data_IF_202012175008
#
_entry.id   IF_202012175008
#
_cell.length_a   1.000
_cell.length_b   1.000
_cell.length_c   1.000
_cell.angle_alpha   90.00
_cell.angle_beta   90.00
_cell.angle_gamma   90.00
#
_symmetry.space_group_name_H-M   'P 1'
#
loop_
_entity.id
_entity.type
_entity.pdbx_description
1 polymer ?
#
# COMPACT_ATOMS: atom_id res chain seq x y z
N UNK A 1 2.63 -11.79 6.39
CA UNK A 1 1.90 -10.16 6.94
C UNK A 1 0.75 -11.15 7.93
N UNK A 2 -0.13 -10.58 8.95
CA UNK A 2 -0.94 -10.77 9.65
C UNK A 2 -2.55 -10.77 8.49
N UNK A 3 -3.28 -11.60 9.04
CA UNK A 3 -4.75 -11.64 7.96
C UNK A 3 -5.22 -10.18 7.94
N UNK A 4 -5.35 -9.68 9.04
CA UNK A 4 -5.80 -8.04 8.96
C UNK A 4 -4.98 -6.82 8.41
N UNK A 5 -3.76 -7.25 8.08
CA UNK A 5 -2.87 -6.66 7.82
C UNK A 5 -3.00 -6.44 6.05
N UNK A 6 -3.11 -8.04 5.24
CA UNK A 6 -3.16 -8.42 4.31
C UNK A 6 -4.29 -7.90 3.67
N UNK A 7 -5.83 -8.13 4.47
CA UNK A 7 -6.79 -7.05 3.94
C UNK A 7 -7.12 -5.88 4.21
N UNK A 8 -6.27 -4.76 5.08
CA UNK A 8 -5.88 -3.61 5.03
C UNK A 8 -5.05 -2.97 3.77
N UNK A 9 -3.89 -3.64 3.37
CA UNK A 9 -3.33 -3.54 1.97
C UNK A 9 -3.91 -3.68 0.79
N UNK A 10 -4.84 -4.79 0.55
CA UNK A 10 -5.70 -4.60 -0.62
C UNK A 10 -6.83 -3.63 -0.65
N UNK A 11 -7.07 -3.17 0.67
CA UNK A 11 -8.12 -2.12 0.67
C UNK A 11 -7.59 -0.92 0.74
N UNK A 12 -6.18 -0.23 0.91
CA UNK A 12 -5.35 0.71 0.63
C UNK A 12 -4.96 0.58 -0.79
N UNK A 13 -4.96 -0.68 -1.47
CA UNK A 13 -4.56 -1.00 -3.09
C UNK A 13 -5.65 -0.46 -4.05
N UNK A 14 -6.78 -0.97 -3.64
CA UNK A 14 -7.92 -0.37 -3.92
C UNK A 14 -8.71 1.01 -3.85
N UNK A 15 -8.53 1.50 -2.93
CA UNK A 15 -8.84 2.89 -2.70
C UNK A 15 -7.51 3.60 -3.72
N UNK A 16 -6.52 3.06 -3.37
CA UNK A 16 -5.70 4.08 -4.79
C UNK A 16 -6.05 3.74 -5.96
N UNK A 17 -6.37 2.78 -6.54
CA UNK A 17 -6.91 2.30 -7.79
C UNK A 17 -8.20 3.55 -8.33
N UNK A 18 -9.11 3.20 -7.08
CA UNK A 18 -10.14 4.26 -7.38
C UNK A 18 -10.27 5.08 -7.59
N UNK A 19 -9.74 6.27 -6.16
CA UNK A 19 -9.70 7.24 -6.25
C UNK A 19 -8.64 8.42 -6.64
N UNK A 20 -7.57 7.19 -7.56
CA UNK A 20 -5.95 8.52 -7.77
C UNK A 20 -5.70 8.96 -6.51
N UNK A 21 -5.91 9.03 -5.71
CA UNK A 21 -5.12 9.92 -4.70
C UNK A 21 -4.75 9.36 -3.62
N UNK A 22 -3.19 9.41 -4.03
CA UNK A 22 -1.95 8.54 -3.17
C UNK A 22 -1.51 8.99 -1.87
N UNK A 23 -2.36 10.57 -1.64
CA UNK A 23 -1.70 11.28 -0.37
C UNK A 23 -2.93 10.19 0.70
N UNK A 24 -4.10 10.20 0.27
CA UNK A 24 -5.52 9.72 1.01
C UNK A 24 -4.73 7.97 1.97
N UNK A 25 -4.31 7.61 0.62
CA UNK A 25 -3.42 5.93 0.85
C UNK A 25 -3.25 6.18 2.06
N UNK A 26 -1.25 6.87 1.53
CA UNK A 26 -0.66 7.14 2.62
C UNK A 26 -1.10 7.60 3.73
N UNK A 27 -1.74 8.77 3.71
CA UNK A 27 -2.18 8.73 5.43
C UNK A 27 -2.95 7.71 6.42
N UNK A 28 -3.85 6.77 5.72
CA UNK A 28 -4.32 5.55 5.96
C UNK A 28 -3.20 4.79 6.41
N UNK A 29 -1.75 4.98 5.56
CA UNK A 29 -0.84 4.05 5.94
C UNK A 29 -0.48 4.39 7.33
N UNK A 30 -0.25 5.78 7.25
CA UNK A 30 0.90 6.63 7.97
C UNK A 30 -0.20 6.47 9.55
N UNK A 31 -1.09 6.32 9.80
CA UNK A 31 -2.47 6.63 10.78
C UNK A 31 -2.31 4.91 11.29
N UNK A 32 -2.06 3.83 10.78
CA UNK A 32 -2.06 2.68 10.95
C UNK A 32 -0.68 2.51 11.52
N UNK A 33 0.12 2.68 11.17
CA UNK A 33 1.62 2.74 11.16
C UNK A 33 1.87 2.02 10.65
N UNK A 34 1.58 1.59 9.43
CA UNK A 34 2.17 0.42 8.25
C UNK A 34 3.50 0.80 7.16
N UNK A 35 3.52 2.03 7.51
CA UNK A 35 4.40 2.59 6.40
C UNK A 35 5.66 1.61 5.90
N UNK A 36 6.09 1.26 6.59
CA UNK A 36 7.26 -0.40 6.13
C UNK A 36 6.74 -1.72 6.45
N UNK A 37 5.58 -1.95 5.68
CA UNK A 37 4.38 -3.19 5.97
C UNK A 37 5.54 -4.33 4.61
N UNK A 38 5.92 -4.94 4.87
CA UNK A 38 6.24 -5.83 3.72
C UNK A 38 4.97 -6.70 3.00
N UNK A 39 5.14 -6.18 1.50
CA UNK A 39 3.95 -6.32 0.44
C UNK A 39 4.32 -7.80 -0.23
N UNK A 40 5.05 -8.28 -0.26
CA UNK A 40 6.01 -9.14 -1.14
C UNK A 40 5.28 -10.83 -1.14
N UNK A 41 3.76 -10.71 -0.26
CA UNK A 41 2.50 -11.80 -0.64
C UNK A 41 1.40 -11.04 -1.22
N UNK A 42 1.45 -9.87 -1.28
CA UNK A 42 0.16 -9.58 -2.35
C UNK A 42 0.42 -9.58 -3.65
N UNK A 43 -0.29 -9.66 -4.25
CA UNK A 43 -0.63 -9.96 -6.32
C UNK A 43 0.29 -8.48 -6.74
N UNK A 44 0.43 -8.87 -8.14
CA UNK A 44 0.76 -7.59 -8.97
C UNK A 44 -0.15 -6.56 -9.06
N UNK A 45 -1.67 -7.24 -8.69
CA UNK A 45 -2.73 -6.09 -8.83
C UNK A 45 -2.65 -4.71 -7.89
N UNK A 46 -2.46 -5.48 -6.59
CA UNK A 46 -1.93 -4.42 -5.33
C UNK A 46 -0.65 -3.90 -5.14
N UNK A 47 0.62 -4.69 -5.70
CA UNK A 47 1.61 -4.25 -5.83
C UNK A 47 1.88 -2.80 -6.72
N UNK A 48 0.81 -2.97 -7.54
CA UNK A 48 0.97 -1.65 -8.30
C UNK A 48 0.37 -0.53 -8.35
N UNK A 49 -0.87 -0.62 -7.43
CA UNK A 49 -0.64 0.60 -6.90
C UNK A 49 -0.46 0.92 -5.73
N UNK A 50 0.39 0.07 -4.86
CA UNK A 50 0.67 0.33 -3.80
C UNK A 50 2.45 1.18 -4.13
N UNK A 51 3.20 0.68 -5.01
CA UNK A 51 4.21 1.64 -5.77
C UNK A 51 4.07 2.91 -5.97
N UNK A 52 2.46 3.32 -6.46
CA UNK A 52 2.72 5.05 -7.10
C UNK A 52 2.35 5.33 -5.15
N UNK A 53 2.25 5.09 -4.34
CA UNK A 53 2.05 5.54 -3.08
C UNK A 53 3.30 5.48 -2.68
N UNK A 54 4.11 4.34 -3.00
CA UNK A 54 5.72 4.51 -2.36
C UNK A 54 6.36 5.66 -3.19
N UNK A 55 6.20 5.86 -4.65
CA UNK A 55 7.10 6.75 -5.04
C UNK A 55 6.53 8.03 -4.94
N UNK A 56 5.44 8.53 -4.45
CA UNK A 56 5.10 9.62 -4.37
C UNK A 56 5.05 10.52 -3.23
N UNK A 57 4.71 9.69 -2.50
CA UNK A 57 4.47 9.74 -0.86
C UNK A 57 5.03 9.92 0.04
N UNK A 58 6.52 8.95 -0.25
CA UNK A 58 7.42 8.74 0.94
C UNK A 58 7.32 7.55 1.72
N UNK A 59 6.40 6.89 1.59
CA UNK A 59 6.05 5.81 1.90
C UNK A 59 7.50 4.38 2.04
N UNK A 60 7.25 3.49 2.73
CA UNK A 60 8.48 2.69 2.24
C UNK A 60 8.34 1.48 2.52
N UNK A 61 7.13 1.20 1.89
CA UNK A 61 6.63 -0.29 1.72
C UNK A 61 7.70 -1.22 0.96
N UNK A 62 8.18 -2.23 1.72
CA UNK A 62 8.77 -3.48 1.30
C UNK A 62 8.41 -4.14 0.37
N UNK A 63 9.04 -5.43 -0.33
CA UNK A 63 8.13 -6.23 -1.24
C UNK A 63 7.71 -6.04 -2.63
N UNK A 64 7.48 -4.46 -3.23
CA UNK A 64 7.30 -4.35 -3.84
C UNK A 64 8.41 -4.19 -5.41
N UNK A 65 9.25 -5.15 -5.29
CA UNK A 65 9.73 -5.11 -6.61
C UNK A 65 9.44 -5.48 -7.78
N UNK A 66 9.84 -4.99 -8.57
CA UNK A 66 9.13 -5.61 -10.11
C UNK A 66 9.65 -6.94 -10.22
#
# INVERSE_FOLDING_TARGET
>A
MTEFQHGFMVAVALLQHLSDQPIIAADILSEAGFQNLDCSELDEYDKSALRIINNEIGIKLLGLEL
#
